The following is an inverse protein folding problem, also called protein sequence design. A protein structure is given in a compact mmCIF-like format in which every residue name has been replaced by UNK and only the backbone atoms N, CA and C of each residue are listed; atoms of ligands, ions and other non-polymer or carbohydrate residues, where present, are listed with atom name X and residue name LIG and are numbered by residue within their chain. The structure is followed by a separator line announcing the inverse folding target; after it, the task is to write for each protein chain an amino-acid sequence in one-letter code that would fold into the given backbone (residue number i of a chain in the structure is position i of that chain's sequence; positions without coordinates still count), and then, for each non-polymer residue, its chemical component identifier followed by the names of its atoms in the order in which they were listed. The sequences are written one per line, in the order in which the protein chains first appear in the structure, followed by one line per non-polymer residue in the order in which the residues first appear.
data_IF_898281157274
#
_entry.id   IF_898281157274
#
_cell.length_a   1.000
_cell.length_b   1.000
_cell.length_c   1.000
_cell.angle_alpha   90.00
_cell.angle_beta   90.00
_cell.angle_gamma   90.00
#
_symmetry.space_group_name_H-M   'P 1'
#
loop_
_entity.id
_entity.type
_entity.pdbx_description
1 polymer ?
#
# COMPACT_ATOMS: atom_id res chain seq x y z
N UNK A 1 -13.54 -30.42 9.40
CA UNK A 1 -13.17 -30.82 7.98
C UNK A 1 -13.01 -29.51 6.92
N UNK A 2 -11.77 -29.00 6.96
CA UNK A 2 -11.38 -28.09 5.66
C UNK A 2 -11.29 -28.21 4.51
N UNK A 3 -12.33 -27.66 4.20
CA UNK A 3 -12.02 -28.47 2.71
C UNK A 3 -11.23 -27.51 1.86
N UNK A 4 -10.54 -28.64 0.98
CA UNK A 4 -9.76 -28.33 -0.39
C UNK A 4 -9.34 -27.14 -1.02
N UNK A 5 -11.02 -26.72 -1.12
CA UNK A 5 -11.57 -25.20 -1.29
C UNK A 5 -11.19 -24.25 -0.35
N UNK A 6 -11.34 -24.18 0.25
CA UNK A 6 -11.26 -23.20 1.19
C UNK A 6 -9.93 -22.96 1.73
N UNK A 7 -8.88 -24.17 1.16
CA UNK A 7 -6.90 -23.89 1.06
C UNK A 7 -6.53 -23.55 0.30
N UNK A 8 -7.29 -23.49 -1.02
CA UNK A 8 -7.37 -22.84 -2.10
C UNK A 8 -7.28 -21.47 -2.57
N UNK A 9 -8.67 -21.26 -1.76
CA UNK A 9 -8.99 -19.90 -1.61
C UNK A 9 -8.12 -18.76 -1.04
N UNK A 10 -7.75 -19.82 0.17
CA UNK A 10 -6.89 -18.92 0.91
C UNK A 10 -5.24 -18.57 0.13
N UNK A 11 -4.52 -19.79 -0.50
CA UNK A 11 -3.74 -19.46 -1.08
C UNK A 11 -3.40 -18.48 -2.36
N UNK A 12 -4.80 -18.94 -3.06
CA UNK A 12 -4.90 -17.70 -4.38
C UNK A 12 -5.18 -16.21 -3.60
N UNK A 13 -5.51 -16.15 -2.58
CA UNK A 13 -5.64 -14.34 -1.96
C UNK A 13 -4.31 -14.22 -1.30
N UNK A 14 -3.24 -15.63 -1.19
CA UNK A 14 -1.80 -14.93 -0.83
C UNK A 14 -1.24 -14.82 -1.89
N UNK A 15 -1.19 -15.09 -3.07
CA UNK A 15 -0.67 -15.02 -4.20
C UNK A 15 -1.53 -13.56 -4.97
N UNK A 16 -2.50 -13.35 -4.60
CA UNK A 16 -3.21 -11.86 -5.14
C UNK A 16 -2.73 -10.76 -3.77
N UNK A 17 -2.19 -11.02 -3.49
CA UNK A 17 -1.31 -9.49 -2.40
C UNK A 17 0.28 -9.24 -2.64
N UNK A 18 0.74 -10.75 -2.99
CA UNK A 18 2.17 -10.52 -3.59
C UNK A 18 2.59 -9.44 -4.26
N UNK A 19 2.13 -8.92 -5.25
CA UNK A 19 2.40 -7.41 -5.88
C UNK A 19 2.43 -6.35 -4.69
N UNK A 20 1.94 -6.12 -4.11
CA UNK A 20 1.24 -5.72 -3.03
C UNK A 20 2.64 -5.47 -1.85
N UNK A 21 3.20 -6.71 -1.55
CA UNK A 21 4.09 -6.75 -0.70
C UNK A 21 5.72 -6.75 -1.64
N UNK A 22 5.44 -7.20 -2.96
CA UNK A 22 7.25 -7.18 -3.09
C UNK A 22 7.27 -5.16 -3.77
N UNK A 23 6.14 -4.61 -4.00
CA UNK A 23 5.99 -3.18 -3.98
C UNK A 23 6.57 -2.18 -2.92
N UNK A 24 5.91 -3.17 -1.60
CA UNK A 24 6.14 -2.40 -0.40
C UNK A 24 7.69 -2.79 -0.02
N UNK A 25 7.75 -3.66 -0.06
CA UNK A 25 9.18 -4.54 0.15
C UNK A 25 10.21 -3.36 -0.56
N UNK A 26 10.17 -3.33 -1.90
CA UNK A 26 11.07 -2.41 -2.79
C UNK A 26 11.20 -1.13 -2.07
N UNK A 27 10.12 -0.45 -1.91
CA UNK A 27 10.06 1.06 -1.36
C UNK A 27 10.82 0.81 -0.17
N UNK A 28 10.33 0.35 0.92
CA UNK A 28 11.09 -0.03 2.18
C UNK A 28 12.70 -0.02 2.36
N UNK A 29 12.72 -1.07 1.28
CA UNK A 29 14.67 -1.07 0.91
C UNK A 29 15.39 -0.17 0.70
N UNK A 30 14.48 0.93 -0.83
CA UNK A 30 15.36 1.86 -1.10
C UNK A 30 15.09 3.10 -0.28
N UNK A 31 14.01 3.22 0.49
CA UNK A 31 13.79 4.31 1.62
C UNK A 31 15.30 4.15 2.34
N UNK A 32 15.32 2.70 3.05
CA UNK A 32 16.77 2.34 3.87
C UNK A 32 17.90 3.16 3.35
N UNK A 33 18.28 2.70 2.08
CA UNK A 33 19.27 2.81 1.29
C UNK A 33 19.52 4.24 1.02
N UNK A 34 18.20 4.92 0.65
CA UNK A 34 18.33 6.44 0.87
C UNK A 34 18.61 7.26 2.02
N UNK A 35 18.64 7.00 3.42
CA UNK A 35 18.51 7.43 4.59
C UNK A 35 20.10 7.09 4.75
N UNK A 36 21.20 6.10 4.34
CA UNK A 36 22.01 5.87 4.13
C UNK A 36 22.85 6.78 3.20
N UNK A 37 22.75 6.83 1.64
CA UNK A 37 23.56 6.92 0.48
C UNK A 37 23.00 8.55 0.40
N UNK A 38 21.77 9.34 0.51
CA UNK A 38 21.38 10.17 -0.05
C UNK A 38 21.02 10.51 -1.40
N UNK A 39 20.16 8.72 -2.08
CA UNK A 39 19.96 9.18 -3.89
C UNK A 39 19.72 10.30 -4.55
N UNK A 40 19.76 10.41 -5.29
CA UNK A 40 19.36 11.35 -6.17
C UNK A 40 18.09 11.67 -6.51
N UNK A 41 16.81 12.29 -6.32
CA UNK A 41 16.04 12.51 -7.07
C UNK A 41 15.53 11.49 -8.07
N UNK A 42 15.98 11.71 -9.01
CA UNK A 42 15.85 10.65 -9.99
C UNK A 42 15.69 9.22 -9.94
N UNK A 43 16.72 8.66 -9.09
CA UNK A 43 17.12 7.21 -9.03
C UNK A 43 15.20 6.99 -7.72
N UNK A 44 15.33 8.09 -6.59
CA UNK A 44 13.80 7.80 -6.19
C UNK A 44 12.78 7.47 -6.99
N UNK A 45 12.67 8.17 -8.15
CA UNK A 45 11.07 8.47 -8.56
C UNK A 45 11.53 7.40 -9.66
N UNK A 46 12.44 6.70 -9.93
CA UNK A 46 12.40 5.41 -10.66
C UNK A 46 12.16 3.98 -10.42
N UNK A 47 12.08 3.96 -8.56
CA UNK A 47 11.95 2.88 -7.89
C UNK A 47 10.48 3.13 -7.70
N UNK A 48 9.94 4.53 -7.63
CA UNK A 48 8.52 4.80 -7.26
C UNK A 48 7.63 4.37 -8.61
N UNK A 49 8.00 4.78 -9.85
CA UNK A 49 7.54 4.07 -11.09
C UNK A 49 7.79 2.69 -11.15
N UNK A 50 8.54 1.86 -10.54
CA UNK A 50 8.51 0.05 -10.96
C UNK A 50 7.33 -0.51 -9.67
N UNK A 51 7.43 0.03 -8.48
CA UNK A 51 6.92 -0.25 -7.27
C UNK A 51 5.31 -0.08 -7.95
N UNK A 52 5.14 1.38 -8.43
CA UNK A 52 3.45 1.33 -9.06
C UNK A 52 3.31 0.25 -10.69
N UNK A 53 4.15 0.21 -11.20
CA UNK A 53 3.97 -1.02 -12.13
C UNK A 53 3.54 -2.25 -11.75
N UNK A 54 4.05 -2.47 -10.52
CA UNK A 54 4.07 -3.83 -10.15
C UNK A 54 3.01 -4.12 -9.96
N UNK A 55 2.49 -3.16 -8.49
CA UNK A 55 0.95 -3.50 -8.10
C UNK A 55 -0.14 -3.08 -9.36
N UNK A 56 0.25 -2.41 -10.66
CA UNK A 56 -0.70 -2.32 -11.27
C UNK A 56 -0.87 -3.43 -12.44
N UNK A 57 0.35 -3.68 -12.72
CA UNK A 57 0.60 -5.18 -12.99
C UNK A 57 -0.23 -6.61 -12.41
N UNK A 58 -0.58 -6.19 -11.48
CA UNK A 58 -0.46 -7.40 -10.26
C UNK A 58 -2.19 -7.69 -10.47
N UNK A 59 -2.94 -6.22 -11.38
CA UNK A 59 -4.08 -6.57 -11.20
C UNK A 59 -5.04 -5.64 -9.71
N UNK A 60 -4.24 -4.95 -9.16
CA UNK A 60 -4.40 -3.84 -8.51
C UNK A 60 -4.83 -2.54 -9.18
N UNK A 61 -6.44 -2.26 -9.36
CA UNK A 61 -7.06 -1.07 -9.86
C UNK A 61 -8.25 -0.46 -9.48
N UNK A 62 -8.43 0.65 -9.70
CA UNK A 62 -9.85 1.11 -9.22
C UNK A 62 -10.94 0.54 -10.46
N UNK A 63 -11.86 0.13 -10.00
CA UNK A 63 -12.88 -0.65 -11.11
C UNK A 63 -13.94 0.11 -11.19
N UNK A 64 -14.31 1.28 -10.43
CA UNK A 64 -15.40 1.88 -9.95
C UNK A 64 -14.96 3.57 -9.14
N UNK A 65 -15.31 4.44 -9.74
CA UNK A 65 -15.20 6.05 -9.21
C UNK A 65 -16.43 6.55 -9.39
N UNK A 66 -17.03 6.75 -8.04
CA UNK A 66 -18.34 7.33 -7.64
C UNK A 66 -19.85 6.61 -8.74
N UNK A 67 -19.39 5.27 -8.60
CA UNK A 67 -20.15 4.30 -9.02
C UNK A 67 -20.18 4.75 -11.03
N UNK A 68 -19.60 4.68 -11.39
CA UNK A 68 -19.46 4.81 -12.41
C UNK A 68 -18.04 3.34 -12.91
N UNK A 69 -18.72 2.88 -13.79
CA UNK A 69 -17.34 1.79 -14.07
C UNK A 69 -16.82 2.67 -15.28
N UNK A 70 -15.26 2.35 -14.80
CA UNK A 70 -13.65 2.50 -15.66
C UNK A 70 -13.31 1.82 -16.70
N UNK A 71 -12.89 1.93 -17.81
CA UNK A 71 -12.62 1.33 -18.70
C UNK A 71 -11.37 0.81 -17.81
N UNK A 72 -10.76 -0.60 -18.63
CA UNK A 72 -9.15 -1.20 -17.65
C UNK A 72 -8.01 -0.27 -17.82
N UNK A 73 -7.76 0.17 -19.22
CA UNK A 73 -6.53 1.01 -19.42
C UNK A 73 -6.47 2.60 -18.56
N UNK A 74 -7.93 3.08 -18.26
CA UNK A 74 -7.80 4.52 -17.73
C UNK A 74 -7.88 4.22 -16.39
N UNK A 75 -8.17 2.72 -15.46
CA UNK A 75 -7.99 2.36 -14.65
C UNK A 75 -6.69 2.34 -14.24
N UNK A 76 -5.90 1.70 -15.10
CA UNK A 76 -4.76 1.46 -14.32
C UNK A 76 -4.05 2.65 -14.47
N UNK A 77 -4.14 3.61 -15.51
CA UNK A 77 -3.44 4.73 -15.54
C UNK A 77 -3.80 5.88 -14.30
N UNK A 78 -4.92 5.75 -13.74
CA UNK A 78 -5.60 6.44 -12.55
C UNK A 78 -5.17 6.09 -11.31
N UNK A 79 -4.78 4.41 -11.10
CA UNK A 79 -4.28 3.68 -10.11
C UNK A 79 -2.70 3.76 -10.18
N UNK A 80 -2.06 4.18 -10.95
CA UNK A 80 -0.97 4.30 -10.97
C UNK A 80 -0.26 5.56 -10.94
N UNK A 81 -1.01 6.70 -11.49
CA UNK A 81 -0.91 8.15 -10.55
C UNK A 81 -1.23 8.24 -9.47
N UNK A 82 -2.31 7.75 -8.83
CA UNK A 82 -3.01 7.81 -7.76
C UNK A 82 -1.66 7.33 -6.50
N UNK A 83 -1.51 5.95 -6.80
CA UNK A 83 -0.22 5.68 -5.61
C UNK A 83 0.81 6.58 -5.85
N UNK A 84 1.42 6.77 -6.73
CA UNK A 84 2.61 7.57 -7.41
C UNK A 84 2.61 9.13 -6.51
N UNK A 85 1.50 9.59 -6.67
CA UNK A 85 0.98 10.72 -6.00
C UNK A 85 1.52 10.71 -4.35
N UNK A 86 0.52 9.81 -3.96
CA UNK A 86 0.37 8.81 -2.61
C UNK A 86 2.20 8.74 -2.12
N UNK A 87 2.54 7.91 -2.46
CA UNK A 87 4.08 7.83 -2.46
C UNK A 87 5.18 9.24 -2.32
N UNK A 88 4.60 10.23 -3.11
CA UNK A 88 5.36 11.48 -3.26
C UNK A 88 5.02 12.50 -2.44
N UNK A 89 3.24 12.05 -1.66
CA UNK A 89 3.18 13.27 -0.85
C UNK A 89 3.61 12.52 0.42
N UNK A 90 3.55 11.19 0.87
CA UNK A 90 3.80 10.84 1.56
C UNK A 90 5.70 11.16 2.03
N UNK A 91 6.83 11.19 1.05
CA UNK A 91 7.93 11.45 1.18
C UNK A 91 7.84 12.83 1.15
N UNK A 92 7.47 13.79 0.81
CA UNK A 92 7.57 15.28 1.11
C UNK A 92 7.36 15.72 2.46
N UNK A 93 5.87 14.65 2.99
CA UNK A 93 5.66 15.04 4.96
C UNK A 93 6.43 14.16 5.76
N UNK A 94 7.80 13.20 4.73
CA UNK A 94 8.22 12.51 5.73
C UNK A 94 9.38 13.33 6.69
N UNK A 95 9.94 14.74 5.86
CA UNK A 95 10.65 15.55 6.29
C UNK A 95 10.67 16.42 8.03
N UNK A 96 9.00 15.82 8.60
CA UNK A 96 8.25 16.62 9.16
C UNK A 96 8.06 15.38 10.80
N UNK A 97 8.97 15.92 11.74
CA UNK A 97 9.52 14.80 12.75
C UNK A 97 7.53 14.11 13.69
N UNK A 98 7.77 12.82 13.19
CA UNK A 98 6.48 11.75 13.69
C UNK A 98 4.93 12.33 12.65
N UNK A 99 5.17 13.34 12.05
CA UNK A 99 3.90 13.30 11.22
C UNK A 99 3.08 12.40 10.30
N UNK A 100 4.33 11.91 9.43
CA UNK A 100 3.88 10.94 8.43
C UNK A 100 3.43 10.06 9.39
N UNK A 101 4.14 9.36 10.60
CA UNK A 101 3.65 8.57 11.44
C UNK A 101 2.34 8.85 11.68
N UNK A 102 1.86 9.60 12.35
CA UNK A 102 0.42 9.93 12.91
C UNK A 102 -0.38 9.75 11.70
N UNK A 103 -0.38 10.15 10.83
CA UNK A 103 -0.92 10.28 9.83
C UNK A 103 -0.98 8.98 8.83
N UNK A 104 -0.29 8.19 8.96
CA UNK A 104 -0.50 6.77 8.21
C UNK A 104 -1.45 6.21 9.81
N UNK A 105 -1.06 6.02 11.09
CA UNK A 105 -1.71 5.54 11.69
C UNK A 105 -3.43 5.97 12.39
N UNK A 106 -3.34 7.79 11.49
CA UNK A 106 -5.22 7.85 11.31
C UNK A 106 -5.92 7.56 10.52
N UNK A 107 -5.30 7.11 9.21
CA UNK A 107 -5.62 6.29 8.24
C UNK A 107 -5.64 4.80 8.08
N UNK A 108 -4.91 4.14 8.97
CA UNK A 108 -4.99 2.78 8.60
C UNK A 108 -5.83 2.81 9.98
N UNK A 109 -6.21 3.87 10.93
CA UNK A 109 -7.35 3.04 12.08
C UNK A 109 -8.61 3.24 11.88
N UNK A 110 -8.85 4.44 10.96
CA UNK A 110 -10.05 5.00 10.21
C UNK A 110 -10.92 3.99 9.37
N UNK A 111 -9.49 3.12 8.25
CA UNK A 111 -9.36 2.38 7.40
C UNK A 111 -10.22 0.74 8.01
N UNK A 112 -9.36 0.60 9.11
CA UNK A 112 -9.41 -0.49 10.09
C UNK A 112 -11.19 -0.77 10.44
N UNK A 113 -11.41 0.51 11.04
CA UNK A 113 -13.06 0.53 11.44
C UNK A 113 -13.89 0.14 10.20
N UNK A 114 -13.66 0.91 9.52
CA UNK A 114 -14.38 1.14 7.64
C UNK A 114 -14.82 -0.29 7.52
N UNK A 115 -13.95 -1.22 7.28
CA UNK A 115 -13.76 -2.42 6.69
C UNK A 115 -13.74 -3.24 7.83
N UNK A 116 -14.43 -3.53 8.57
CA UNK A 116 -14.04 -4.27 10.16
C UNK A 116 -15.64 -5.27 10.00
N UNK A 117 -16.17 -4.72 9.63
CA UNK A 117 -17.70 -5.25 9.00
C UNK A 117 -17.93 -5.80 7.98
N UNK A 118 -17.25 -5.71 6.64
CA UNK A 118 -17.02 -6.52 5.65
C UNK A 118 -15.68 -7.32 5.81
N UNK A 119 -14.53 -7.10 6.34
CA UNK A 119 -13.12 -7.77 6.22
C UNK A 119 -12.60 -7.63 7.15
N UNK A 120 -12.77 -8.73 8.42
CA UNK A 120 -12.36 -8.97 9.56
C UNK A 120 -10.75 -8.62 9.69
N UNK A 121 -10.24 -9.65 9.19
CA UNK A 121 -8.70 -9.77 8.91
C UNK A 121 -8.20 -8.89 8.10
N UNK A 122 -8.31 -7.92 7.23
CA UNK A 122 -7.97 -6.37 6.71
C UNK A 122 -8.00 -5.39 7.88
N UNK A 123 -9.26 -5.97 8.75
CA UNK A 123 -9.30 -4.51 9.78
C UNK A 123 -8.51 -5.42 10.79
N UNK A 124 -8.11 -6.47 11.43
CA UNK A 124 -6.96 -6.94 12.04
C UNK A 124 -5.54 -6.21 12.08
N UNK A 125 -5.10 -6.53 10.56
CA UNK A 125 -4.25 -6.11 10.04
C UNK A 125 -3.50 -4.78 10.31
N UNK A 126 -5.00 -3.94 9.84
CA UNK A 126 -4.87 -2.37 10.15
C UNK A 126 -4.14 -1.81 11.56
N UNK A 127 -5.18 -2.50 12.23
CA UNK A 127 -5.35 -2.54 13.91
C UNK A 127 -3.11 -2.80 14.33
N UNK A 128 -3.10 -3.92 14.02
CA UNK A 128 -1.92 -4.10 14.12
C UNK A 128 -0.58 -3.18 13.72
N UNK A 129 -0.79 -2.80 12.41
CA UNK A 129 -0.04 -1.46 12.03
C UNK A 129 0.06 -0.31 12.66
N UNK A 130 -1.21 -0.06 13.05
CA UNK A 130 -1.35 1.64 14.33
C UNK A 130 -0.95 1.15 14.89
N UNK A 131 -0.98 -0.07 16.04
CA UNK A 131 0.22 -0.48 17.15
C UNK A 131 1.36 -0.31 16.93
N UNK A 132 1.81 -0.89 15.55
CA UNK A 132 3.22 -0.58 15.75
C UNK A 132 3.83 0.98 15.47
N UNK A 133 2.78 1.48 14.97
CA UNK A 133 3.50 2.98 14.33
C UNK A 133 3.05 3.82 15.68
N UNK A 134 2.57 3.57 16.40
CA UNK A 134 2.25 3.73 17.97
C UNK A 134 3.54 3.84 18.87
N UNK A 135 4.20 2.37 18.79
CA UNK A 135 4.96 1.67 19.66
C UNK A 135 6.26 2.72 19.17
N UNK A 136 6.30 2.37 17.94
CA UNK A 136 7.74 3.51 16.83
C UNK A 136 7.55 4.72 17.18
N UNK A 137 6.68 5.58 17.55
CA UNK A 137 6.12 7.24 17.85
C UNK A 137 6.92 7.59 19.92
N UNK A 138 6.23 6.11 20.45
CA UNK A 138 6.75 6.34 22.08
C UNK A 138 7.71 6.63 22.25
#
# INVERSE_FOLDING_TARGET
MITTKNFLDKYLSFFNAFPLLAAGTLIFIFGILDDVVELRAIFKLLVQLVACGIVVAGGFRFRQIFGLIIPDTISSLITFCWILGLINAYNLIDGLDGLCGILSATTLFTMGIIIHGSYKEGAAICMILVGSIIGFLV
#
